data_IF_282451200311
#
_entry.id   IF_282451200311
#
_cell.length_a   1.000
_cell.length_b   1.000
_cell.length_c   1.000
_cell.angle_alpha   90.00
_cell.angle_beta   90.00
_cell.angle_gamma   90.00
#
_symmetry.space_group_name_H-M   'P 1'
#
loop_
_entity.id
_entity.type
_entity.pdbx_description
1 polymer ?
#
# COMPACT_ATOMS: atom_id res chain seq x y z
N UNK A 1 -1.25 -30.09 -65.21
CA UNK A 1 -1.69 -30.01 -63.79
C UNK A 1 -2.13 -28.56 -63.48
N UNK A 2 -2.84 -27.84 -63.29
CA UNK A 2 -3.85 -27.93 -62.26
C UNK A 2 -3.43 -27.09 -60.97
N UNK A 3 -3.64 -25.88 -60.33
CA UNK A 3 -4.88 -24.76 -60.90
C UNK A 3 -4.93 -24.09 -59.90
N UNK A 4 -5.46 -22.93 -60.28
CA UNK A 4 -5.53 -21.59 -59.48
C UNK A 4 -6.59 -21.70 -57.91
N UNK A 5 -6.02 -21.55 -57.33
CA UNK A 5 -6.49 -20.95 -55.89
C UNK A 5 -6.49 -19.53 -55.25
N UNK A 6 -6.68 -18.88 -55.64
CA UNK A 6 -7.48 -17.45 -55.04
C UNK A 6 -8.70 -18.25 -53.70
N UNK A 7 -8.74 -17.49 -52.38
CA UNK A 7 -10.10 -16.99 -52.53
C UNK A 7 -9.84 -15.67 -52.37
N UNK A 8 -11.18 -14.95 -53.01
CA UNK A 8 -11.85 -13.74 -52.80
C UNK A 8 -12.90 -14.36 -51.21
N UNK A 9 -13.27 -13.64 -50.18
CA UNK A 9 -14.37 -12.62 -50.36
C UNK A 9 -14.49 -11.91 -49.32
N UNK A 10 -14.95 -10.42 -49.59
CA UNK A 10 -15.37 -9.75 -48.22
C UNK A 10 -16.27 -10.18 -47.37
N UNK A 11 -16.29 -9.52 -46.52
CA UNK A 11 -17.07 -9.29 -45.27
C UNK A 11 -17.01 -7.69 -44.66
N UNK A 12 -18.14 -7.16 -45.66
CA UNK A 12 -18.98 -6.02 -45.38
C UNK A 12 -19.90 -6.36 -44.12
N UNK A 13 -18.71 -4.99 -43.21
CA UNK A 13 -19.43 -4.89 -41.71
C UNK A 13 -20.36 -3.11 -42.19
N UNK A 14 -21.60 -4.00 -42.07
CA UNK A 14 -22.82 -2.76 -42.09
C UNK A 14 -23.45 -3.25 -42.74
N UNK A 15 -24.71 -3.53 -41.63
CA UNK A 15 -25.63 -2.97 -41.29
C UNK A 15 -26.09 -3.05 -40.17
N UNK A 16 -27.09 -2.35 -39.46
CA UNK A 16 -28.27 -1.44 -39.40
C UNK A 16 -28.76 -0.43 -38.23
N UNK A 17 -29.11 0.90 -38.72
CA UNK A 17 -29.82 1.49 -37.93
C UNK A 17 -30.68 0.85 -37.05
N UNK A 18 -30.83 1.36 -36.05
CA UNK A 18 -31.89 1.54 -35.16
C UNK A 18 -31.78 2.16 -33.51
N UNK A 19 -32.25 3.23 -33.13
CA UNK A 19 -33.43 3.83 -32.90
C UNK A 19 -33.69 5.10 -32.34
N UNK A 20 -34.19 6.05 -32.09
CA UNK A 20 -34.14 7.39 -31.38
C UNK A 20 -34.35 7.17 -30.39
N UNK A 21 -34.72 8.22 -29.25
CA UNK A 21 -34.11 8.14 -27.53
C UNK A 21 -35.06 8.23 -27.01
N UNK A 22 -35.00 8.07 -25.94
CA UNK A 22 -36.18 8.13 -24.99
C UNK A 22 -35.35 9.30 -24.11
N UNK A 23 -36.42 10.23 -23.90
CA UNK A 23 -36.92 11.25 -23.18
C UNK A 23 -35.61 12.07 -22.02
N UNK A 24 -35.67 13.28 -21.42
CA UNK A 24 -34.84 13.57 -20.99
C UNK A 24 -35.52 13.31 -19.12
N UNK A 25 -35.05 12.47 -18.35
CA UNK A 25 -35.54 12.60 -17.13
C UNK A 25 -34.92 13.68 -16.40
N UNK A 26 -35.88 14.84 -15.80
CA UNK A 26 -35.92 15.74 -15.19
C UNK A 26 -35.97 15.39 -13.74
N UNK A 27 -34.63 15.12 -13.41
CA UNK A 27 -34.07 14.69 -11.77
C UNK A 27 -33.85 15.94 -10.95
N UNK A 28 -34.43 17.09 -10.42
CA UNK A 28 -33.86 17.80 -9.55
C UNK A 28 -33.20 17.78 -8.71
N UNK A 29 -31.79 18.17 -8.84
CA UNK A 29 -30.86 18.62 -8.24
C UNK A 29 -31.11 19.09 -7.07
N UNK A 30 -30.83 18.51 -5.77
CA UNK A 30 -30.73 18.81 -4.33
C UNK A 30 -29.90 20.69 -3.89
N UNK A 31 -30.96 21.22 -3.54
CA UNK A 31 -30.04 22.48 -2.66
C UNK A 31 -28.77 22.31 -2.37
N UNK A 32 -27.68 22.89 -2.73
CA UNK A 32 -26.56 22.93 -2.32
C UNK A 32 -26.32 23.48 -0.94
N UNK A 33 -27.03 22.96 0.49
CA UNK A 33 -26.50 23.45 1.65
C UNK A 33 -24.89 23.11 1.61
N UNK A 34 -24.06 24.42 1.41
CA UNK A 34 -22.77 24.88 1.73
C UNK A 34 -22.91 24.55 3.10
N UNK A 35 -22.38 23.34 3.82
CA UNK A 35 -21.97 22.72 4.93
C UNK A 35 -20.71 23.47 5.45
N UNK A 36 -20.06 24.77 6.11
CA UNK A 36 -19.17 25.06 6.72
C UNK A 36 -17.99 23.81 6.32
N UNK A 37 -16.81 24.93 6.26
CA UNK A 37 -15.31 23.91 5.89
C UNK A 37 -15.27 22.75 7.54
N UNK A 38 -14.98 22.18 6.91
CA UNK A 38 -13.92 21.09 7.99
C UNK A 38 -12.96 21.96 8.13
N UNK A 39 -12.94 22.62 9.86
CA UNK A 39 -11.79 22.81 11.03
C UNK A 39 -10.48 22.10 10.06
N UNK A 40 -9.58 22.39 9.84
CA UNK A 40 -7.84 21.36 9.82
C UNK A 40 -7.84 20.52 10.76
N UNK A 41 -8.40 19.46 11.01
CA UNK A 41 -7.76 18.48 11.94
C UNK A 41 -6.40 18.39 12.06
N UNK A 42 -5.60 19.02 12.91
CA UNK A 42 -4.21 18.79 12.86
C UNK A 42 -4.04 17.39 13.33
N UNK A 43 -3.27 16.43 13.06
CA UNK A 43 -3.45 15.32 12.76
C UNK A 43 -2.38 15.23 14.45
N UNK A 44 -3.92 14.57 15.28
CA UNK A 44 -3.56 14.45 17.04
C UNK A 44 -2.33 13.44 16.66
N UNK A 45 -1.21 13.94 17.36
CA UNK A 45 0.15 12.87 17.10
C UNK A 45 -0.23 12.35 18.28
N UNK A 46 -1.07 11.43 18.44
CA UNK A 46 -1.72 10.01 19.75
C UNK A 46 0.25 9.81 19.70
N UNK A 47 1.09 10.27 20.67
CA UNK A 47 2.21 10.51 20.81
C UNK A 47 2.10 8.53 21.57
N UNK A 48 2.60 7.77 21.05
CA UNK A 48 1.67 6.47 21.74
C UNK A 48 2.80 6.11 23.20
N UNK A 49 2.56 5.66 23.82
CA UNK A 49 3.14 5.88 24.90
C UNK A 49 4.22 4.32 24.41
N UNK A 50 5.38 5.04 25.14
CA UNK A 50 6.69 4.02 24.76
C UNK A 50 6.16 2.48 25.73
N UNK A 51 5.90 1.76 25.09
CA UNK A 51 5.50 0.42 26.21
C UNK A 51 7.10 -0.36 26.31
N UNK A 52 7.46 -0.82 27.35
CA UNK A 52 8.17 -1.55 27.66
C UNK A 52 8.63 -2.96 27.25
N UNK A 53 7.26 -3.44 27.15
CA UNK A 53 7.51 -4.73 26.30
C UNK A 53 8.03 -5.23 25.64
N UNK A 54 7.28 -3.61 24.45
CA UNK A 54 7.92 -3.71 23.04
C UNK A 54 9.39 -3.74 23.02
N UNK A 55 10.02 -2.47 23.77
CA UNK A 55 11.17 -2.58 24.22
C UNK A 55 12.09 -4.03 24.45
N UNK A 56 11.64 -4.64 25.22
CA UNK A 56 12.19 -5.80 25.65
C UNK A 56 12.31 -6.95 24.45
N UNK A 57 10.82 -7.19 23.81
CA UNK A 57 11.03 -7.67 22.40
C UNK A 57 11.44 -7.08 21.34
N UNK A 58 11.42 -6.12 21.39
CA UNK A 58 12.85 -5.46 20.01
C UNK A 58 13.78 -5.72 20.54
N UNK A 59 15.00 -5.99 21.80
CA UNK A 59 15.94 -6.64 22.48
C UNK A 59 16.19 -8.10 22.50
N UNK A 60 14.86 -8.61 22.49
CA UNK A 60 14.96 -9.86 22.72
C UNK A 60 15.17 -10.68 20.87
N UNK A 61 14.95 -9.23 19.89
CA UNK A 61 15.28 -9.73 18.23
C UNK A 61 16.80 -10.24 18.34
N UNK A 62 16.76 -11.61 17.61
CA UNK A 62 18.61 -12.19 17.58
C UNK A 62 18.31 -11.79 16.04
N UNK A 63 19.39 -10.70 15.85
CA UNK A 63 20.03 -9.92 14.62
C UNK A 63 21.08 -11.09 14.08
N UNK A 64 20.27 -11.48 12.58
CA UNK A 64 21.64 -12.52 11.98
C UNK A 64 22.14 -12.19 11.17
N UNK A 65 21.88 -11.24 10.35
CA UNK A 65 22.63 -10.48 9.69
C UNK A 65 21.44 -9.21 8.52
N UNK A 66 22.57 -8.42 8.17
CA UNK A 66 21.53 -7.45 7.18
C UNK A 66 22.66 -6.81 5.48
N UNK A 67 21.75 -6.77 5.13
CA UNK A 67 21.88 -6.69 3.59
C UNK A 67 21.16 -5.22 2.86
N UNK A 68 21.89 -4.11 3.68
CA UNK A 68 22.07 -2.84 2.82
C UNK A 68 21.89 -2.42 1.17
N UNK A 69 21.50 -2.99 1.13
CA UNK A 69 21.46 -2.43 -0.94
C UNK A 69 20.76 -1.67 -1.11
N UNK A 70 20.86 -0.18 -1.42
CA UNK A 70 20.22 1.20 -1.55
C UNK A 70 18.83 0.85 -1.63
N UNK A 71 17.73 -0.03 -2.70
CA UNK A 71 16.80 0.10 -3.08
C UNK A 71 16.16 -1.23 -2.00
N UNK A 72 16.73 -1.99 -1.82
CA UNK A 72 16.28 -3.18 -0.72
C UNK A 72 16.61 -3.73 0.40
N UNK A 73 16.70 -2.83 1.40
CA UNK A 73 17.39 -3.06 2.87
C UNK A 73 16.64 -4.26 3.26
N UNK A 74 17.49 -5.61 3.41
CA UNK A 74 16.86 -6.83 4.19
C UNK A 74 17.64 -7.08 5.54
N UNK A 75 16.86 -7.30 6.56
CA UNK A 75 17.54 -7.56 7.84
C UNK A 75 16.73 -9.34 7.89
N UNK A 76 17.53 -10.36 8.56
CA UNK A 76 17.56 -11.32 8.89
C UNK A 76 17.25 -11.02 10.62
N UNK A 77 16.33 -11.18 10.92
CA UNK A 77 15.55 -11.12 12.01
C UNK A 77 14.94 -12.76 12.58
N UNK A 78 15.74 -13.23 13.84
CA UNK A 78 14.62 -14.35 14.44
C UNK A 78 14.54 -15.06 13.24
N UNK A 79 15.96 -15.35 12.11
CA UNK A 79 15.79 -16.39 11.16
C UNK A 79 14.96 -16.22 10.02
N UNK A 80 14.10 -15.18 10.51
CA UNK A 80 13.64 -14.32 8.91
C UNK A 80 13.86 -13.14 8.53
N UNK A 81 13.15 -13.28 7.23
CA UNK A 81 13.80 -11.81 6.33
C UNK A 81 12.83 -10.98 6.56
N UNK A 82 13.00 -9.36 6.96
CA UNK A 82 12.02 -8.64 7.08
C UNK A 82 12.76 -6.94 5.93
N UNK A 83 12.36 -6.60 5.54
CA UNK A 83 12.35 -5.19 4.66
C UNK A 83 11.85 -4.16 4.95
N UNK A 84 12.28 -2.83 4.85
CA UNK A 84 12.13 -1.35 5.09
C UNK A 84 10.15 -1.82 4.82
N UNK A 85 9.58 -1.02 5.72
CA UNK A 85 7.80 -0.96 5.89
C UNK A 85 7.23 -2.81 5.68
N UNK A 86 8.21 -3.57 6.19
CA UNK A 86 7.30 -4.80 6.79
C UNK A 86 7.25 -4.81 8.06
N UNK A 87 6.09 -5.54 8.27
CA UNK A 87 5.40 -5.73 9.62
C UNK A 87 6.53 -7.30 10.43
N UNK A 88 7.44 -6.40 11.28
CA UNK A 88 8.14 -7.82 12.06
C UNK A 88 7.37 -8.46 13.12
N UNK A 89 6.52 -7.69 13.91
CA UNK A 89 5.51 -8.38 14.93
C UNK A 89 3.97 -7.91 14.53
N UNK A 90 3.06 -8.73 14.02
CA UNK A 90 1.52 -8.35 13.83
C UNK A 90 0.86 -8.32 15.58
N UNK A 91 1.50 -8.89 16.84
CA UNK A 91 0.86 -8.79 17.84
C UNK A 91 0.87 -7.37 18.28
N UNK A 92 1.99 -6.30 18.21
CA UNK A 92 2.09 -4.70 18.11
C UNK A 92 2.39 -3.77 16.90
N UNK A 93 1.54 -4.89 16.02
CA UNK A 93 1.95 -4.11 14.48
C UNK A 93 3.16 -3.19 14.58
N UNK A 94 3.98 -4.09 14.70
CA UNK A 94 5.67 -3.23 14.83
C UNK A 94 6.71 -3.61 13.48
N UNK A 95 6.55 -2.51 12.91
CA UNK A 95 6.84 -1.83 11.70
C UNK A 95 8.41 -1.61 11.69
N UNK A 96 9.33 -2.52 10.55
CA UNK A 96 10.77 -2.19 10.19
C UNK A 96 10.44 -0.89 9.71
N UNK A 97 11.28 0.38 10.07
CA UNK A 97 11.12 1.32 9.21
C UNK A 97 12.04 2.28 8.63
N UNK A 98 13.34 1.76 9.29
CA UNK A 98 14.95 2.17 8.98
C UNK A 98 15.69 0.74 9.30
N UNK A 99 16.86 0.90 8.30
CA UNK A 99 17.83 -0.40 8.64
C UNK A 99 19.24 0.25 8.05
N UNK A 100 19.85 0.10 9.26
CA UNK A 100 21.47 0.79 8.96
C UNK A 100 21.92 -0.30 9.29
N UNK A 101 23.51 0.16 9.40
CA UNK A 101 24.91 -1.02 9.89
C UNK A 101 24.71 -1.60 11.56
N UNK A 102 24.30 -0.75 11.56
CA UNK A 102 24.34 -1.34 13.55
C UNK A 102 23.53 -0.73 14.34
N UNK A 103 22.06 -0.52 13.65
CA UNK A 103 20.67 0.08 14.58
C UNK A 103 19.80 -0.63 13.46
N UNK A 104 18.62 -1.14 13.93
CA UNK A 104 17.53 -1.56 13.35
C UNK A 104 16.37 0.12 14.19
N UNK A 105 15.49 0.56 12.95
CA UNK A 105 14.39 1.39 13.60
C UNK A 105 13.31 0.62 13.45
N UNK A 106 12.23 0.66 14.45
CA UNK A 106 10.96 0.42 14.21
C UNK A 106 10.21 0.62 14.94
N UNK A 107 8.67 1.13 14.00
CA UNK A 107 7.69 2.25 14.41
C UNK A 107 6.53 1.42 14.84
N UNK A 108 5.72 1.39 15.60
CA UNK A 108 4.29 1.16 15.66
C UNK A 108 3.23 1.91 15.47
N UNK A 109 2.02 1.63 14.95
CA UNK A 109 0.80 2.13 14.60
C UNK A 109 0.59 3.55 15.55
N UNK A 110 0.95 3.32 17.14
CA UNK A 110 0.69 4.87 17.21
C UNK A 110 2.07 5.63 17.20
N UNK A 111 2.63 5.57 16.25
CA UNK A 111 3.91 6.32 16.11
C UNK A 111 5.40 6.48 16.86
N UNK A 112 5.36 5.68 17.94
CA UNK A 112 6.26 5.25 18.58
C UNK A 112 7.87 4.53 18.02
N UNK A 113 8.87 5.34 18.51
CA UNK A 113 9.54 4.26 17.27
C UNK A 113 10.96 4.11 18.59
N UNK A 114 11.03 2.16 18.38
CA UNK A 114 11.91 1.88 18.80
C UNK A 114 13.04 1.05 17.99
N UNK A 115 14.69 1.45 18.94
CA UNK A 115 15.56 1.59 18.16
C UNK A 115 16.48 0.28 18.69
N UNK A 116 16.61 -0.34 18.18
CA UNK A 116 17.84 -1.73 18.61
C UNK A 116 19.25 -1.55 17.91
N UNK A 117 20.00 -1.48 19.18
CA UNK A 117 21.49 -1.97 18.60
C UNK A 117 21.73 -3.17 18.50
N UNK A 118 22.92 -3.99 17.69
CA UNK A 118 22.88 -5.68 17.54
C UNK A 118 24.64 -5.26 17.29
#
# INVERSE_FOLDING_TARGET
MSSARSPPISDLATPSRAESPPTPARELAPSFARTADPLPTEPAVIAGKFDERIQTLVDGFRVAGIRASGTGSKVLLNEKVFKINDIVDRTNSLRLTQVTNDSLTFTTPGGVTYVKNF
#
